data_IF_458259707758
#
_entry.id   IF_458259707758
#
_cell.length_a   1.000
_cell.length_b   1.000
_cell.length_c   1.000
_cell.angle_alpha   90.00
_cell.angle_beta   90.00
_cell.angle_gamma   90.00
#
_symmetry.space_group_name_H-M   'P 1'
#
loop_
_entity.id
_entity.type
_entity.pdbx_description
1 polymer ?
#
# COMPACT_ATOMS: atom_id res chain seq x y z
N UNK A 1 96.89 -31.81 36.26
CA UNK A 1 96.89 -32.41 37.58
C UNK A 1 97.97 -33.10 37.20
N UNK A 2 99.14 -33.40 38.37
CA UNK A 2 99.70 -34.23 38.29
C UNK A 2 99.75 -35.95 38.49
N UNK A 3 100.45 -36.13 37.52
CA UNK A 3 100.00 -37.97 37.41
C UNK A 3 99.97 -38.73 37.95
N UNK A 4 99.46 -39.52 39.49
CA UNK A 4 99.79 -40.40 40.42
C UNK A 4 101.27 -40.78 40.24
N UNK A 5 101.24 -40.76 38.99
CA UNK A 5 102.81 -41.53 38.60
C UNK A 5 104.04 -40.72 38.95
N UNK A 6 103.33 -39.41 38.35
CA UNK A 6 104.61 -38.29 38.83
C UNK A 6 105.06 -38.11 40.38
N UNK A 7 103.65 -38.00 41.12
CA UNK A 7 103.50 -37.83 42.70
C UNK A 7 104.18 -38.96 43.40
N UNK A 8 104.15 -40.24 42.69
CA UNK A 8 104.47 -41.05 43.34
C UNK A 8 106.04 -41.20 43.21
N UNK A 9 106.78 -40.99 42.31
CA UNK A 9 108.05 -40.76 41.77
C UNK A 9 109.14 -39.58 42.72
N UNK A 10 107.97 -38.62 43.21
CA UNK A 10 108.53 -37.67 43.86
C UNK A 10 108.56 -37.67 45.30
N UNK A 11 107.37 -38.63 45.27
CA UNK A 11 107.21 -38.50 46.90
C UNK A 11 108.22 -40.01 47.41
N UNK A 12 108.55 -40.42 46.47
CA UNK A 12 109.95 -41.58 46.96
C UNK A 12 110.82 -40.91 46.83
N UNK A 13 111.40 -39.91 47.06
CA UNK A 13 112.63 -39.12 47.59
C UNK A 13 112.57 -39.04 49.23
N UNK A 14 111.57 -38.99 49.94
CA UNK A 14 111.46 -38.88 51.09
C UNK A 14 110.92 -40.35 51.78
N UNK A 15 110.10 -40.98 51.07
CA UNK A 15 109.19 -41.93 51.69
C UNK A 15 109.70 -43.37 50.92
N UNK A 16 109.71 -44.39 51.37
CA UNK A 16 109.56 -45.66 51.12
C UNK A 16 108.75 -46.00 49.91
N UNK A 17 109.27 -46.46 48.92
CA UNK A 17 108.54 -47.16 47.57
C UNK A 17 107.09 -47.51 47.83
N UNK A 18 106.73 -48.33 49.27
CA UNK A 18 105.27 -49.04 49.51
C UNK A 18 104.33 -47.72 50.11
N UNK A 19 105.54 -47.02 50.68
CA UNK A 19 104.21 -45.37 51.35
C UNK A 19 104.21 -44.09 50.50
N UNK A 20 104.97 -43.88 49.62
CA UNK A 20 105.00 -43.35 48.78
C UNK A 20 103.44 -43.68 48.10
N UNK A 21 103.36 -44.82 47.10
CA UNK A 21 102.44 -45.14 46.32
C UNK A 21 101.44 -45.23 46.80
N UNK A 22 101.29 -45.09 48.31
CA UNK A 22 99.63 -45.80 49.24
C UNK A 22 99.11 -44.00 49.25
N UNK A 23 100.44 -43.25 49.39
CA UNK A 23 100.41 -41.19 49.78
C UNK A 23 99.74 -41.29 48.47
N UNK A 24 100.71 -40.99 47.56
CA UNK A 24 100.07 -40.67 45.62
C UNK A 24 98.22 -41.41 45.55
N UNK A 25 97.85 -42.50 45.93
CA UNK A 25 97.11 -43.06 45.35
C UNK A 25 96.11 -42.42 46.56
N UNK A 26 96.23 -41.84 47.54
CA UNK A 26 95.21 -41.47 48.83
C UNK A 26 94.94 -39.78 48.48
N UNK A 27 96.04 -38.93 48.23
CA UNK A 27 96.01 -37.74 47.24
C UNK A 27 95.30 -37.99 46.27
N UNK A 28 95.47 -38.40 44.87
CA UNK A 28 95.10 -38.61 43.92
C UNK A 28 93.70 -38.95 44.24
N UNK A 29 93.15 -39.91 44.71
CA UNK A 29 91.45 -40.37 44.94
C UNK A 29 90.98 -38.87 45.84
N UNK A 30 91.54 -38.57 46.75
CA UNK A 30 90.66 -37.57 47.38
C UNK A 30 90.59 -35.71 46.48
N UNK A 31 91.86 -35.95 45.56
CA UNK A 31 91.87 -34.71 44.91
C UNK A 31 90.17 -35.26 43.34
N UNK A 32 90.64 -36.48 43.05
CA UNK A 32 89.67 -36.49 42.14
C UNK A 32 88.00 -36.86 42.82
N UNK A 33 87.86 -36.61 43.61
CA UNK A 33 86.48 -36.80 44.38
C UNK A 33 86.26 -34.99 44.56
N UNK A 34 87.12 -33.89 44.29
CA UNK A 34 86.94 -32.86 44.56
C UNK A 34 86.65 -32.40 43.25
N UNK A 35 85.07 -31.45 43.33
CA UNK A 35 84.52 -30.61 42.61
C UNK A 35 85.80 -29.50 42.14
N UNK A 36 86.27 -29.29 40.45
CA UNK A 36 87.36 -28.82 40.23
C UNK A 36 86.30 -27.08 40.04
N UNK A 37 87.51 -26.20 40.05
CA UNK A 37 86.87 -24.67 40.21
C UNK A 37 86.19 -24.38 38.16
N UNK A 38 86.76 -25.59 37.29
CA UNK A 38 86.56 -25.69 36.08
C UNK A 38 85.00 -26.15 36.06
N UNK A 39 84.27 -27.01 37.16
CA UNK A 39 83.17 -27.36 36.91
C UNK A 39 82.07 -26.83 37.76
N UNK A 40 82.49 -25.92 38.44
CA UNK A 40 81.94 -24.66 39.13
C UNK A 40 81.54 -23.53 38.38
N UNK A 41 82.46 -23.51 37.60
CA UNK A 41 82.29 -22.46 36.31
C UNK A 41 81.36 -22.35 35.61
N UNK A 42 81.53 -24.12 34.93
CA UNK A 42 80.23 -24.35 33.70
C UNK A 42 79.03 -24.57 34.39
N UNK A 43 78.85 -24.69 35.76
CA UNK A 43 78.24 -24.68 36.06
C UNK A 43 77.19 -23.41 36.44
N UNK A 44 77.99 -22.25 36.57
CA UNK A 44 77.75 -20.76 36.89
C UNK A 44 77.55 -19.98 35.48
N UNK A 45 77.97 -20.82 34.20
CA UNK A 45 77.25 -20.48 33.01
C UNK A 45 75.87 -21.47 32.68
N UNK A 46 75.70 -21.84 32.88
CA UNK A 46 74.62 -22.48 32.50
C UNK A 46 73.15 -22.49 33.87
N UNK A 47 73.84 -21.66 34.94
CA UNK A 47 72.39 -21.14 35.90
C UNK A 47 72.23 -19.85 35.01
N UNK A 48 73.29 -19.15 34.87
CA UNK A 48 73.27 -17.71 33.88
C UNK A 48 72.40 -18.19 32.74
N UNK A 49 72.23 -19.30 32.22
CA UNK A 49 72.00 -19.38 30.74
C UNK A 49 70.40 -19.51 31.18
N UNK A 50 70.04 -20.42 32.58
CA UNK A 50 68.87 -20.70 32.73
C UNK A 50 68.04 -19.41 33.37
N UNK A 51 68.97 -18.79 33.90
CA UNK A 51 67.92 -16.96 34.24
C UNK A 51 67.30 -15.97 33.08
N UNK A 52 69.23 -16.57 31.97
CA UNK A 52 68.31 -15.53 30.80
C UNK A 52 67.50 -15.63 30.12
N UNK A 53 67.27 -17.34 29.53
CA UNK A 53 66.04 -17.58 29.18
C UNK A 53 64.65 -18.06 29.90
N UNK A 54 65.04 -17.54 31.21
CA UNK A 54 63.63 -17.95 32.21
C UNK A 54 62.92 -16.00 32.30
N UNK A 55 64.14 -14.99 32.20
CA UNK A 55 63.45 -13.83 32.02
C UNK A 55 63.19 -13.73 30.78
N UNK A 56 63.48 -13.96 29.38
CA UNK A 56 62.86 -14.13 28.12
C UNK A 56 61.55 -14.81 28.25
N UNK A 57 61.26 -15.71 29.22
CA UNK A 57 60.19 -16.43 29.27
C UNK A 57 58.70 -15.73 29.53
N UNK A 58 59.32 -15.07 31.06
CA UNK A 58 58.67 -14.45 31.91
C UNK A 58 57.91 -12.88 30.94
N UNK A 59 59.04 -12.15 29.89
CA UNK A 59 58.24 -11.38 28.79
C UNK A 59 58.12 -11.70 27.53
N UNK A 60 57.55 -12.80 27.23
CA UNK A 60 57.10 -13.73 26.13
C UNK A 60 55.33 -13.61 27.03
N UNK A 61 55.64 -14.42 27.91
CA UNK A 61 54.19 -14.30 28.96
C UNK A 61 53.45 -13.14 29.40
N UNK A 62 54.17 -12.14 29.78
CA UNK A 62 54.01 -11.05 29.66
C UNK A 62 53.26 -10.56 29.07
N UNK A 63 54.01 -10.59 27.33
CA UNK A 63 53.28 -9.96 26.02
C UNK A 63 51.71 -11.01 25.87
N UNK A 64 51.80 -12.34 26.25
CA UNK A 64 50.98 -13.04 25.83
C UNK A 64 49.58 -12.61 26.68
N UNK A 65 49.92 -12.61 28.01
CA UNK A 65 48.52 -11.86 28.91
C UNK A 65 48.24 -10.54 28.16
N UNK A 66 49.17 -9.47 28.02
CA UNK A 66 48.66 -8.79 27.09
C UNK A 66 47.56 -8.46 25.58
N UNK A 67 48.09 -9.57 24.56
CA UNK A 67 47.48 -10.02 23.73
C UNK A 67 46.36 -10.52 23.96
N UNK A 68 46.09 -11.66 25.56
CA UNK A 68 44.84 -12.15 25.27
C UNK A 68 43.84 -11.04 26.24
N UNK A 69 43.97 -10.06 27.06
CA UNK A 69 43.39 -8.96 27.15
C UNK A 69 42.38 -8.33 26.20
N UNK A 70 43.50 -8.35 25.07
CA UNK A 70 42.78 -7.42 24.13
C UNK A 70 41.79 -7.92 23.29
N UNK A 71 42.03 -9.42 23.47
CA UNK A 71 41.46 -10.39 22.28
C UNK A 71 40.23 -10.95 22.62
N UNK A 72 40.07 -10.50 24.51
CA UNK A 72 38.61 -10.56 25.41
C UNK A 72 38.02 -9.30 25.03
N UNK A 73 38.28 -8.12 24.89
CA UNK A 73 37.66 -7.21 24.94
C UNK A 73 37.32 -6.92 23.72
N UNK A 74 38.05 -7.07 22.66
CA UNK A 74 37.71 -7.56 21.32
C UNK A 74 36.09 -8.54 20.88
N UNK A 75 36.41 -9.80 21.94
CA UNK A 75 35.48 -10.45 22.03
C UNK A 75 33.92 -9.88 22.49
N UNK A 76 33.83 -9.59 23.30
CA UNK A 76 33.18 -8.93 24.22
C UNK A 76 32.30 -7.55 23.64
N UNK A 77 33.12 -7.03 23.14
CA UNK A 77 32.45 -6.14 22.04
C UNK A 77 31.93 -6.42 20.61
N UNK A 78 31.86 -7.59 19.94
CA UNK A 78 31.69 -8.51 19.05
C UNK A 78 30.13 -8.95 19.67
N UNK A 79 30.30 -9.58 21.23
CA UNK A 79 29.47 -10.15 21.82
C UNK A 79 27.92 -8.88 21.48
N UNK A 80 28.20 -7.58 21.90
CA UNK A 80 27.43 -6.86 21.90
C UNK A 80 26.97 -6.31 20.88
N UNK A 81 27.49 -6.12 19.89
CA UNK A 81 27.44 -5.86 18.48
C UNK A 81 26.44 -7.35 17.98
N UNK A 82 26.88 -8.43 18.07
CA UNK A 82 25.61 -9.64 18.25
C UNK A 82 24.61 -9.12 18.39
N UNK A 83 24.32 -9.28 19.85
CA UNK A 83 23.19 -8.76 20.53
C UNK A 83 22.46 -7.62 19.63
N UNK A 84 23.33 -6.38 19.55
CA UNK A 84 21.74 -5.86 18.85
C UNK A 84 21.84 -5.96 17.43
N UNK A 85 22.57 -6.23 16.78
CA UNK A 85 21.94 -7.03 15.80
C UNK A 85 20.74 -8.09 15.66
N UNK A 86 20.70 -8.71 16.84
CA UNK A 86 19.55 -9.30 16.84
C UNK A 86 18.27 -8.76 17.37
N UNK A 87 18.31 -7.99 18.13
CA UNK A 87 17.29 -6.91 18.16
C UNK A 87 16.98 -6.07 17.20
N UNK A 88 17.69 -6.15 16.44
CA UNK A 88 17.16 -5.04 14.97
C UNK A 88 16.88 -5.98 14.21
N UNK A 89 17.42 -7.24 14.08
CA UNK A 89 16.48 -8.07 13.43
C UNK A 89 15.03 -8.86 13.39
N UNK A 90 14.68 -9.31 15.13
CA UNK A 90 13.69 -9.14 16.14
C UNK A 90 12.94 -8.10 15.53
N UNK A 91 13.20 -6.54 15.96
CA UNK A 91 12.05 -5.30 15.45
C UNK A 91 11.45 -5.56 13.68
N UNK A 92 12.62 -5.65 13.01
CA UNK A 92 12.39 -6.17 11.83
C UNK A 92 11.72 -7.33 11.07
N UNK A 93 11.48 -8.20 11.75
CA UNK A 93 10.62 -9.45 11.64
C UNK A 93 9.12 -9.26 11.85
N UNK A 94 9.31 -7.83 13.30
CA UNK A 94 7.75 -7.78 13.74
C UNK A 94 6.97 -6.67 12.71
N UNK A 95 7.92 -5.62 12.22
CA UNK A 95 7.52 -5.00 11.28
C UNK A 95 7.08 -5.73 9.61
N UNK A 96 8.02 -6.68 8.92
CA UNK A 96 7.43 -7.45 8.13
C UNK A 96 6.41 -7.80 8.33
N UNK A 97 5.96 -8.63 9.41
CA UNK A 97 4.65 -9.37 10.12
C UNK A 97 3.34 -8.16 10.18
N UNK A 98 3.36 -7.43 10.56
CA UNK A 98 2.56 -6.29 10.52
C UNK A 98 2.11 -5.47 9.07
N UNK A 99 3.72 -5.02 8.09
CA UNK A 99 2.95 -5.02 6.86
C UNK A 99 2.41 -6.15 5.78
N UNK A 100 2.43 -7.45 6.43
CA UNK A 100 2.25 -8.67 5.80
C UNK A 100 0.06 -8.87 5.87
N UNK A 101 0.14 -8.27 7.26
CA UNK A 101 -1.05 -8.09 7.85
C UNK A 101 -1.97 -6.93 7.44
N UNK A 102 -1.06 -5.59 7.19
CA UNK A 102 -1.92 -4.59 6.59
C UNK A 102 -2.06 -4.75 5.01
N UNK A 103 -0.99 -5.20 4.09
CA UNK A 103 -1.28 -6.08 2.96
C UNK A 103 -2.28 -7.01 2.60
N UNK A 104 -2.76 -8.39 3.70
CA UNK A 104 -3.58 -9.08 3.75
C UNK A 104 -5.15 -7.91 3.63
N UNK A 105 -5.27 -7.39 4.76
CA UNK A 105 -6.53 -6.21 5.10
C UNK A 105 -6.94 -5.56 3.67
N UNK A 106 -5.68 -4.57 2.60
CA UNK A 106 -5.67 -4.31 1.51
C UNK A 106 -6.94 -5.19 0.83
N UNK A 107 -5.82 -6.12 0.56
CA UNK A 107 -6.08 -7.11 -0.66
C UNK A 107 -8.09 -7.38 -0.41
N UNK A 108 -8.46 -8.00 0.90
CA UNK A 108 -9.65 -7.91 1.17
C UNK A 108 -10.65 -7.08 0.98
N UNK A 109 -10.42 -6.16 1.17
CA UNK A 109 -10.88 -4.31 0.68
C UNK A 109 -10.86 -4.20 -1.01
N UNK A 110 -10.08 -4.50 -1.46
CA UNK A 110 -9.79 -4.17 -2.99
C UNK A 110 -10.86 -5.11 -3.77
N UNK A 111 -11.26 -6.69 -3.44
CA UNK A 111 -11.71 -7.61 -3.39
C UNK A 111 -13.35 -7.32 -3.38
N UNK A 112 -13.94 -6.40 -2.07
CA UNK A 112 -14.99 -6.05 -1.71
C UNK A 112 -15.22 -4.79 -2.72
N UNK A 113 -14.42 -3.88 -2.83
CA UNK A 113 -14.79 -3.05 -4.08
C UNK A 113 -14.84 -3.15 -5.20
N UNK A 114 -14.04 -4.57 -6.04
CA UNK A 114 -14.26 -5.02 -7.16
C UNK A 114 -15.77 -5.84 -7.36
N UNK A 115 -15.90 -6.61 -6.47
CA UNK A 115 -17.61 -7.06 -5.96
C UNK A 115 -18.79 -6.05 -5.93
N UNK A 116 -18.40 -4.68 -5.20
CA UNK A 116 -19.50 -3.57 -5.46
C UNK A 116 -19.18 -2.54 -6.71
N UNK A 117 -18.07 -3.12 -7.26
CA UNK A 117 -18.47 -1.91 -8.64
C UNK A 117 -19.02 -2.86 -9.66
N UNK A 118 -18.60 -4.48 -9.79
CA UNK A 118 -19.59 -5.06 -11.06
C UNK A 118 -21.12 -5.08 -10.43
N UNK A 119 -21.31 -4.99 -8.95
CA UNK A 119 -22.89 -4.85 -8.64
C UNK A 119 -23.48 -3.24 -9.45
N UNK A 120 -22.67 -2.64 -8.80
CA UNK A 120 -23.03 -0.84 -9.61
C UNK A 120 -22.71 -0.98 -11.30
N UNK A 121 -22.39 -1.92 -12.05
CA UNK A 121 -22.30 -1.84 -13.54
C UNK A 121 -23.50 -2.54 -13.77
N UNK A 122 -23.69 -3.82 -13.09
CA UNK A 122 -25.43 -4.60 -13.66
C UNK A 122 -26.38 -3.64 -13.34
N UNK A 123 -26.34 -2.79 -12.16
CA UNK A 123 -27.42 -1.60 -12.11
C UNK A 123 -27.58 -0.82 -13.19
N UNK A 124 -26.19 -0.23 -13.51
CA UNK A 124 -26.24 0.82 -14.02
C UNK A 124 -27.15 0.62 -15.44
N UNK A 125 -26.38 -1.04 -15.77
CA UNK A 125 -27.21 -1.64 -17.31
C UNK A 125 -28.16 -1.67 -17.25
N UNK A 126 -29.32 -1.98 -15.85
CA UNK A 126 -30.64 -2.80 -16.35
C UNK A 126 -31.22 -1.23 -15.82
N UNK A 127 -30.63 0.21 -15.35
CA UNK A 127 -31.14 1.26 -15.64
C UNK A 127 -30.93 1.87 -16.96
N UNK A 128 -30.31 1.60 -18.02
CA UNK A 128 -30.01 2.05 -18.88
C UNK A 128 -30.88 1.29 -20.31
N UNK A 129 -31.29 -0.12 -19.68
CA UNK A 129 -32.33 -0.83 -19.81
C UNK A 129 -33.53 -0.24 -19.88
N UNK A 130 -34.28 0.12 -18.68
CA UNK A 130 -35.32 0.59 -18.48
C UNK A 130 -35.51 2.06 -19.18
N UNK A 131 -34.61 2.70 -19.16
CA UNK A 131 -34.42 4.53 -19.77
C UNK A 131 -34.76 4.38 -21.67
N UNK A 132 -34.49 2.93 -21.91
CA UNK A 132 -34.72 2.50 -23.40
C UNK A 132 -35.86 2.33 -23.71
N UNK A 133 -36.60 1.58 -22.39
CA UNK A 133 -38.42 0.82 -22.35
C UNK A 133 -39.08 2.16 -21.90
N UNK A 134 -38.44 3.35 -21.46
CA UNK A 134 -39.51 4.23 -21.12
C UNK A 134 -39.58 4.93 -22.28
N UNK A 135 -38.73 5.67 -23.21
CA UNK A 135 -38.23 6.20 -23.99
C UNK A 135 -39.43 5.56 -24.94
N UNK A 136 -39.09 4.33 -25.04
CA UNK A 136 -40.24 3.42 -26.26
C UNK A 136 -41.79 3.72 -26.04
N UNK A 137 -42.10 3.69 -24.67
CA UNK A 137 -43.75 4.06 -24.02
C UNK A 137 -44.08 5.38 -24.34
N UNK A 138 -43.42 6.27 -24.16
CA UNK A 138 -43.49 7.22 -24.24
C UNK A 138 -43.28 7.70 -25.97
N UNK A 139 -42.64 7.54 -26.45
CA UNK A 139 -42.81 7.80 -28.18
C UNK A 139 -44.03 6.61 -28.96
N UNK A 140 -44.42 6.07 -28.00
CA UNK A 140 -46.09 5.47 -28.49
C UNK A 140 -47.14 6.19 -28.23
N UNK A 141 -46.87 7.12 -26.42
CA UNK A 141 -48.13 7.75 -26.00
C UNK A 141 -48.05 8.90 -26.81
N UNK A 142 -46.70 9.81 -27.61
CA UNK A 142 -46.90 10.52 -28.11
C UNK A 142 -47.15 10.36 -29.46
N UNK A 143 -47.52 9.15 -30.20
CA UNK A 143 -48.70 9.11 -31.71
C UNK A 143 -49.48 9.16 -31.21
N UNK A 144 -50.18 8.09 -29.58
CA UNK A 144 -51.49 8.41 -29.42
C UNK A 144 -52.32 9.68 -29.04
N UNK A 145 -51.48 10.72 -28.39
CA UNK A 145 -52.39 11.96 -28.69
C UNK A 145 -51.97 12.54 -29.58
N UNK A 146 -51.33 12.14 -30.63
CA UNK A 146 -51.23 13.07 -32.15
C UNK A 146 -51.85 12.72 -32.68
N UNK A 147 -52.52 11.21 -32.63
CA UNK A 147 -53.71 10.85 -33.42
C UNK A 147 -54.74 10.85 -32.62
N UNK A 148 -55.07 11.19 -32.06
CA UNK A 148 -56.38 11.80 -30.82
C UNK A 148 -56.32 13.19 -31.01
N UNK A 149 -55.51 14.28 -31.48
CA UNK A 149 -55.70 15.55 -31.43
C UNK A 149 -56.21 15.51 -33.42
N UNK A 150 -55.84 15.05 -34.08
CA UNK A 150 -56.09 14.87 -35.49
C UNK A 150 -57.86 14.24 -35.59
N UNK A 151 -58.17 13.61 -34.39
CA UNK A 151 -59.58 12.76 -34.73
C UNK A 151 -60.65 13.85 -34.03
N UNK A 152 -60.20 14.69 -33.06
CA UNK A 152 -60.85 15.69 -32.06
C UNK A 152 -61.05 17.29 -33.31
N UNK A 153 -59.58 17.42 -33.87
CA UNK A 153 -59.65 18.40 -34.67
C UNK A 153 -60.79 17.92 -35.91
N UNK A 154 -60.75 16.87 -37.07
CA UNK A 154 -62.00 16.46 -37.62
C UNK A 154 -63.16 16.34 -37.54
N UNK A 155 -63.35 15.97 -35.97
CA UNK A 155 -64.38 15.63 -35.32
C UNK A 155 -64.94 17.02 -34.82
N UNK A 156 -64.89 18.03 -34.40
CA UNK A 156 -64.73 19.71 -34.22
C UNK A 156 -64.87 20.43 -35.24
N UNK A 157 -64.21 20.39 -36.82
CA UNK A 157 -64.52 20.61 -37.93
C UNK A 157 -65.58 20.03 -38.52
N UNK A 158 -66.91 18.75 -38.56
CA UNK A 158 -67.22 18.56 -38.67
C UNK A 158 -68.43 18.89 -37.39
N UNK A 159 -68.78 18.68 -36.49
CA UNK A 159 -69.67 19.25 -35.62
C UNK A 159 -69.61 20.72 -35.95
N UNK A 160 -68.53 21.11 -35.91
CA UNK A 160 -68.74 22.83 -36.31
C UNK A 160 -69.79 23.45 -37.53
N UNK A 161 -69.29 22.39 -38.47
CA UNK A 161 -70.64 22.61 -39.96
C UNK A 161 -71.50 22.26 -39.82
N UNK A 162 -72.08 21.41 -39.60
CA UNK A 162 -73.31 20.42 -38.82
C UNK A 162 -74.30 21.82 -37.84
N UNK A 163 -73.60 22.30 -36.92
CA UNK A 163 -74.14 23.18 -36.49
C UNK A 163 -74.45 24.65 -37.14
N UNK A 164 -73.50 24.70 -38.07
CA UNK A 164 -73.33 25.93 -38.27
C UNK A 164 -74.73 25.82 -39.39
N UNK A 165 -74.79 24.43 -40.28
CA UNK A 165 -75.30 24.17 -40.62
C UNK A 165 -76.96 24.14 -40.77
N UNK A 166 -77.09 23.44 -39.57
CA UNK A 166 -78.48 23.32 -38.69
C UNK A 166 -78.91 24.78 -38.10
N UNK A 167 -78.09 25.62 -37.72
CA UNK A 167 -78.28 27.38 -36.92
C UNK A 167 -78.63 27.95 -37.90
N UNK A 168 -78.62 27.94 -39.77
CA UNK A 168 -79.36 28.74 -40.48
C UNK A 168 -80.70 28.28 -40.88
N UNK A 169 -80.90 27.22 -40.61
CA UNK A 169 -82.62 26.44 -40.43
C UNK A 169 -82.94 26.67 -39.29
N UNK A 170 -82.77 26.56 -37.74
CA UNK A 170 -82.99 26.95 -36.81
C UNK A 170 -83.22 28.33 -36.27
N UNK A 171 -82.36 28.74 -36.11
CA UNK A 171 -82.57 30.60 -35.72
C UNK A 171 -83.74 31.13 -36.35
N UNK A 172 -84.15 31.17 -37.83
CA UNK A 172 -85.26 31.84 -38.40
C UNK A 172 -86.30 31.52 -37.89
N UNK A 173 -86.46 30.10 -37.72
CA UNK A 173 -87.90 29.42 -37.38
C UNK A 173 -88.24 29.54 -35.68
N UNK A 174 -87.22 29.50 -35.17
CA UNK A 174 -87.29 29.84 -33.75
C UNK A 174 -87.35 30.92 -33.26
N UNK A 175 -86.58 32.27 -34.16
CA UNK A 175 -87.25 33.66 -33.59
C UNK A 175 -88.35 34.17 -33.99
N UNK A 176 -88.36 33.10 -35.36
CA UNK A 176 -90.51 33.84 -35.83
C UNK A 176 -91.41 32.94 -34.47
N UNK A 177 -90.91 32.18 -34.23
CA UNK A 177 -92.36 31.28 -33.32
C UNK A 177 -92.41 32.23 -31.89
N UNK A 178 -90.96 32.35 -31.21
CA UNK A 178 -91.22 33.04 -29.97
C UNK A 178 -91.31 34.62 -29.93
N UNK A 179 -90.68 35.04 -30.74
CA UNK A 179 -89.95 36.85 -30.86
C UNK A 179 -90.88 37.57 -32.19
N UNK A 180 -91.96 36.57 -33.09
CA UNK A 180 -92.67 37.42 -34.46
C UNK A 180 -91.52 37.95 -35.06
N UNK A 181 -90.18 37.92 -35.27
CA UNK A 181 -89.01 38.20 -35.57
C UNK A 181 -89.04 37.70 -36.63
N UNK A 182 -89.31 38.08 -38.10
CA UNK A 182 -89.10 37.64 -39.69
C UNK A 182 -87.40 37.56 -39.87
N UNK A 183 -86.40 37.01 -40.17
CA UNK A 183 -84.91 37.03 -40.49
C UNK A 183 -85.19 36.94 -42.33
N UNK A 184 -84.41 38.17 -43.01
CA UNK A 184 -84.72 38.08 -44.66
C UNK A 184 -83.71 36.89 -44.60
N UNK A 185 -82.67 36.99 -44.16
CA UNK A 185 -81.51 36.46 -44.51
C UNK A 185 -80.01 36.04 -44.03
N UNK A 186 -79.74 35.31 -43.48
CA UNK A 186 -79.09 35.02 -43.06
C UNK A 186 -77.46 34.43 -43.79
N UNK A 187 -76.34 35.40 -43.52
CA UNK A 187 -75.09 35.14 -44.49
C UNK A 187 -73.83 35.24 -43.45
N UNK A 188 -72.63 34.27 -44.11
CA UNK A 188 -71.82 34.52 -43.16
C UNK A 188 -70.72 35.89 -43.78
N UNK A 189 -70.61 36.91 -42.95
CA UNK A 189 -69.64 37.99 -42.96
C UNK A 189 -68.49 37.95 -42.30
N UNK A 190 -67.59 39.15 -42.72
CA UNK A 190 -66.45 39.48 -42.31
C UNK A 190 -66.71 40.83 -41.54
N UNK A 191 -66.63 40.88 -40.00
CA UNK A 191 -66.79 42.22 -39.63
C UNK A 191 -65.41 42.69 -38.39
N UNK A 192 -65.05 44.09 -39.52
CA UNK A 192 -64.33 44.68 -38.13
C UNK A 192 -64.64 45.33 -36.75
N UNK A 193 -64.41 44.24 -35.69
CA UNK A 193 -64.67 44.76 -34.11
C UNK A 193 -63.35 44.91 -33.76
N UNK A 194 -63.31 46.41 -33.95
CA UNK A 194 -61.37 47.14 -33.50
C UNK A 194 -60.71 46.85 -34.45
N UNK A 195 -59.02 46.53 -34.31
CA UNK A 195 -58.48 46.34 -34.95
C UNK A 195 -58.01 44.96 -35.98
N UNK A 196 -58.69 44.12 -35.48
CA UNK A 196 -59.16 42.94 -35.90
C UNK A 196 -60.58 42.66 -36.45
N UNK A 197 -60.27 41.91 -37.88
CA UNK A 197 -61.44 41.28 -38.43
C UNK A 197 -61.94 40.30 -38.13
N UNK A 198 -63.47 39.64 -37.83
CA UNK A 198 -63.83 38.49 -37.19
C UNK A 198 -64.25 37.79 -37.96
N UNK A 199 -64.82 36.71 -38.61
CA UNK A 199 -65.83 35.91 -39.22
C UNK A 199 -66.49 35.20 -38.39
N UNK A 200 -67.64 36.09 -38.78
CA UNK A 200 -69.11 35.62 -37.85
C UNK A 200 -69.82 34.72 -39.07
N UNK A 201 -70.28 33.34 -38.54
CA UNK A 201 -70.59 32.45 -39.48
C UNK A 201 -71.68 32.70 -39.57
N UNK A 202 -72.81 32.98 -39.15
CA UNK A 202 -74.51 33.32 -38.78
C UNK A 202 -74.82 34.57 -38.31
N UNK A 203 -75.04 35.50 -39.15
CA UNK A 203 -75.49 37.06 -39.73
C UNK A 203 -76.52 37.57 -40.46
N UNK A 204 -77.69 38.17 -39.69
CA UNK A 204 -78.80 38.58 -40.75
C UNK A 204 -79.11 39.54 -40.21
N UNK A 205 -80.20 40.08 -40.66
CA UNK A 205 -81.31 41.33 -39.89
C UNK A 205 -82.93 40.55 -40.12
N UNK A 206 -83.64 40.77 -39.08
CA UNK A 206 -84.60 40.69 -38.70
C UNK A 206 -85.55 42.12 -38.45
N UNK A 207 -86.59 41.79 -38.77
CA UNK A 207 -87.80 43.03 -38.59
C UNK A 207 -88.50 42.34 -37.48
N UNK A 208 -88.42 43.36 -36.65
CA UNK A 208 -89.38 43.61 -34.78
C UNK A 208 -90.49 43.45 -35.72
N UNK A 209 -92.13 42.85 -34.97
CA UNK A 209 -93.13 43.30 -35.78
C UNK A 209 -93.79 44.59 -34.14
N UNK A 210 -93.00 43.85 -33.53
CA UNK A 210 -93.16 44.91 -31.75
C UNK A 210 -92.52 46.56 -32.33
N UNK A 211 -91.47 46.53 -33.19
CA UNK A 211 -90.83 47.68 -32.78
C UNK A 211 -90.65 47.89 -34.79
N UNK A 212 -91.84 48.34 -35.64
CA UNK A 212 -91.86 48.14 -37.42
C UNK A 212 -90.72 49.63 -37.35
N UNK A 213 -90.14 50.81 -36.84
CA UNK A 213 -89.69 51.76 -36.98
C UNK A 213 -88.03 51.41 -36.78
N UNK A 214 -87.63 50.32 -36.24
CA UNK A 214 -86.31 49.99 -35.44
C UNK A 214 -85.80 49.48 -36.41
N UNK A 215 -84.96 49.32 -37.36
CA UNK A 215 -83.85 48.33 -38.01
C UNK A 215 -82.51 48.67 -37.66
#
# INVERSE_FOLDING_TARGET
>A
MIKQTEMTRELSTVFKYHQATLLAKVISNAYSELVKTSDFNELKEIVRDIAFEQKRLADSQKELVGSHKELTEAQTRTELKVEKLTEAQTRTELKVEELTEAQTRTELKVEELAKAQTRTELKVEELAEGQKLLVKAQTQTEKAVKQLAKHIGGLSDTIGGDVEDISYSVIPHVLEQELGWQIERLERVWRAWGEQAEEIDVFGQAVDPARPDET
#
